data_IF_385005431752
#
_entry.id   IF_385005431752
#
_cell.length_a   1.000
_cell.length_b   1.000
_cell.length_c   1.000
_cell.angle_alpha   90.00
_cell.angle_beta   90.00
_cell.angle_gamma   90.00
#
_symmetry.space_group_name_H-M   'P 1'
#
loop_
_entity.id
_entity.type
_entity.pdbx_description
1 polymer ?
#
# COMPACT_ATOMS: atom_id res chain seq x y z
N UNK A 1 8.41 9.20 5.83
CA UNK A 1 7.72 10.55 5.48
C UNK A 1 7.89 11.23 4.27
N UNK A 2 7.29 11.41 3.38
CA UNK A 2 7.11 11.84 1.87
C UNK A 2 7.34 10.65 0.94
N UNK A 3 6.56 9.50 1.05
CA UNK A 3 5.49 8.32 0.36
C UNK A 3 4.23 9.14 -0.70
N UNK A 4 4.36 8.87 -1.70
CA UNK A 4 2.90 9.56 -2.57
C UNK A 4 3.08 11.59 -2.61
N UNK A 5 4.68 11.85 -2.31
CA UNK A 5 4.72 13.63 -2.69
C UNK A 5 5.73 13.85 -3.40
N UNK A 6 5.45 14.34 -5.10
CA UNK A 6 6.48 14.37 -6.01
C UNK A 6 7.41 15.11 -5.59
N UNK A 7 7.67 16.23 -4.57
CA UNK A 7 8.26 17.10 -3.97
C UNK A 7 8.32 17.91 -2.55
N UNK A 8 9.19 17.25 -1.66
CA UNK A 8 9.25 17.41 0.01
C UNK A 8 10.72 18.04 0.71
N UNK A 9 10.54 18.83 1.46
CA UNK A 9 11.49 18.68 2.53
C UNK A 9 11.33 17.86 3.68
N UNK A 10 11.82 17.16 4.43
CA UNK A 10 11.52 16.62 5.73
C UNK A 10 12.83 16.53 6.79
N UNK A 11 12.70 16.17 7.57
CA UNK A 11 13.87 15.43 8.65
C UNK A 11 13.81 13.72 8.22
N UNK A 12 14.72 13.58 8.55
CA UNK A 12 15.10 11.82 8.56
C UNK A 12 16.90 11.61 9.42
N UNK A 13 16.03 11.03 10.96
CA UNK A 13 16.65 10.61 11.54
C UNK A 13 17.89 11.88 12.03
N UNK A 14 17.70 13.36 12.09
CA UNK A 14 17.67 14.80 12.67
C UNK A 14 18.63 14.80 11.54
N UNK A 15 18.59 14.61 10.24
CA UNK A 15 19.32 14.87 9.37
C UNK A 15 18.43 15.50 8.17
N UNK A 16 18.47 16.85 7.62
CA UNK A 16 17.71 17.22 6.03
C UNK A 16 17.19 16.43 5.17
N UNK A 17 16.41 16.13 4.73
CA UNK A 17 16.31 15.11 3.49
C UNK A 17 15.47 15.71 2.04
N UNK A 18 15.43 15.63 1.24
CA UNK A 18 14.47 15.85 0.36
C UNK A 18 14.24 15.10 -0.74
N UNK A 19 12.76 15.14 -1.65
CA UNK A 19 12.11 14.30 -2.68
C UNK A 19 12.83 15.04 -3.78
N UNK A 20 13.91 14.67 -4.30
CA UNK A 20 14.64 14.96 -5.61
C UNK A 20 14.62 13.48 -6.62
N UNK A 21 13.88 14.13 -7.77
CA UNK A 21 13.45 12.86 -9.10
C UNK A 21 12.43 11.37 -8.70
N UNK A 22 12.01 11.65 -7.61
CA UNK A 22 11.44 10.33 -7.24
C UNK A 22 12.08 9.58 -6.04
N UNK A 23 12.98 10.41 -5.53
CA UNK A 23 13.99 9.24 -4.44
C UNK A 23 14.20 10.94 -3.32
N UNK A 24 13.88 9.46 -2.10
CA UNK A 24 14.20 10.77 -0.65
C UNK A 24 15.95 10.47 -0.51
N UNK A 25 16.22 11.82 -0.52
CA UNK A 25 17.72 12.02 -0.60
C UNK A 25 18.25 13.38 0.59
N UNK A 26 19.34 12.97 1.56
CA UNK A 26 19.78 13.48 2.67
C UNK A 26 20.85 14.91 1.48
N UNK A 27 21.49 15.93 2.56
CA UNK A 27 21.85 17.03 1.92
C UNK A 27 23.32 16.41 0.49
N UNK A 28 23.85 15.54 1.14
CA UNK A 28 24.75 14.56 0.12
C UNK A 28 24.83 14.04 -0.94
N UNK A 29 23.40 13.78 -1.23
CA UNK A 29 22.78 13.07 -2.17
C UNK A 29 22.71 11.55 -1.69
N UNK A 30 23.01 11.28 -0.78
CA UNK A 30 22.78 9.52 -0.28
C UNK A 30 21.15 9.40 -0.02
N UNK A 31 20.89 7.95 -0.48
CA UNK A 31 19.24 7.90 -0.88
C UNK A 31 18.85 7.59 0.87
N UNK A 32 17.91 8.06 1.18
CA UNK A 32 17.62 7.85 2.65
C UNK A 32 15.93 7.50 2.33
N UNK A 33 15.30 6.02 3.76
CA UNK A 33 14.47 5.66 2.87
C UNK A 33 13.93 6.00 1.36
N UNK A 34 12.57 5.42 1.01
CA UNK A 34 11.73 5.68 -0.13
C UNK A 34 10.13 6.64 0.10
N UNK A 35 9.95 6.93 -1.40
CA UNK A 35 8.49 7.94 -1.62
C UNK A 35 7.60 6.84 -2.59
N UNK A 36 8.01 5.40 -2.50
CA UNK A 36 7.40 4.26 -2.94
C UNK A 36 6.47 4.07 -2.14
N UNK A 37 4.67 4.23 -2.59
CA UNK A 37 3.71 4.22 -2.42
C UNK A 37 3.02 2.41 -2.44
N UNK A 38 2.63 1.39 -1.37
CA UNK A 38 2.42 -0.20 -1.98
C UNK A 38 1.86 -0.28 -3.27
N UNK A 39 0.68 0.71 -3.24
CA UNK A 39 0.16 0.15 -4.92
C UNK A 39 1.12 0.34 -6.22
N UNK A 40 1.91 1.43 -5.96
CA UNK A 40 2.82 1.59 -7.04
C UNK A 40 4.23 0.35 -7.11
N UNK A 41 4.19 -0.44 -5.39
CA UNK A 41 5.15 -1.16 -5.84
C UNK A 41 4.57 -2.85 -6.06
N UNK A 42 3.37 -2.68 -5.99
CA UNK A 42 2.58 -3.84 -7.16
C UNK A 42 2.81 -3.82 -8.40
N UNK A 43 2.18 -2.29 -8.95
CA UNK A 43 2.49 -2.49 -10.06
C UNK A 43 4.13 -2.49 -10.98
N UNK A 44 4.78 -2.03 -10.17
CA UNK A 44 6.34 -2.35 -10.32
C UNK A 44 6.98 -3.93 -10.25
N UNK A 45 6.20 -4.75 -9.63
CA UNK A 45 6.72 -6.01 -9.17
C UNK A 45 6.39 -6.85 -10.17
N UNK A 46 4.82 -6.59 -10.51
CA UNK A 46 4.22 -6.93 -11.95
C UNK A 46 4.80 -6.91 -13.25
N UNK A 47 5.32 -5.20 -13.59
CA UNK A 47 6.12 -4.84 -14.44
C UNK A 47 7.56 -5.15 -15.09
N UNK A 48 8.12 -5.03 -13.91
CA UNK A 48 9.92 -5.48 -13.77
C UNK A 48 9.98 -6.84 -13.47
N UNK A 49 9.31 -7.41 -13.02
CA UNK A 49 9.47 -9.08 -12.78
C UNK A 49 8.48 -9.95 -13.90
N UNK A 50 8.52 -11.21 -13.36
CA UNK A 50 8.14 -12.27 -14.59
C UNK A 50 6.57 -12.97 -13.01
N UNK A 51 6.59 -12.20 -12.08
CA UNK A 51 5.64 -13.09 -10.83
C UNK A 51 4.38 -12.61 -10.97
N UNK A 52 3.61 -14.14 -11.08
CA UNK A 52 2.02 -13.23 -11.41
C UNK A 52 1.63 -12.64 -10.50
N UNK A 53 0.34 -12.19 -10.43
CA UNK A 53 -0.92 -11.16 -9.35
C UNK A 53 -0.80 -11.58 -8.19
N UNK A 54 -1.16 -12.64 -8.29
CA UNK A 54 -1.21 -14.03 -6.43
C UNK A 54 0.24 -13.87 -6.24
N UNK A 55 1.36 -13.89 -6.79
CA UNK A 55 2.14 -14.22 -6.11
C UNK A 55 3.00 -12.72 -5.40
N UNK A 56 2.78 -11.72 -6.42
CA UNK A 56 2.86 -10.24 -6.01
C UNK A 56 1.76 -9.71 -4.49
N UNK A 57 0.40 -10.55 -4.69
CA UNK A 57 -0.59 -10.18 -3.76
C UNK A 57 0.42 -10.93 -2.46
N UNK A 58 0.38 -12.11 -2.16
CA UNK A 58 1.37 -12.93 -1.37
C UNK A 58 2.49 -12.62 -0.42
N UNK A 59 3.33 -11.67 -1.75
CA UNK A 59 4.73 -11.05 -1.41
C UNK A 59 4.27 -9.57 -0.30
N UNK A 60 3.26 -8.89 -0.82
CA UNK A 60 2.90 -7.97 -0.27
C UNK A 60 1.69 -7.84 0.93
N UNK A 61 1.34 -9.19 1.60
CA UNK A 61 0.06 -8.98 2.58
C UNK A 61 0.64 -10.52 3.28
N UNK A 62 0.69 -12.10 2.62
CA UNK A 62 0.80 -13.42 3.67
C UNK A 62 2.15 -13.12 3.96
N UNK A 63 3.31 -13.23 2.97
CA UNK A 63 4.66 -13.08 3.85
C UNK A 63 5.31 -12.29 5.09
N UNK A 64 4.83 -10.66 4.48
CA UNK A 64 5.09 -9.90 5.88
C UNK A 64 4.15 -10.49 6.92
N UNK A 65 2.97 -10.77 7.00
CA UNK A 65 2.14 -11.22 7.70
C UNK A 65 3.42 -12.20 8.50
N UNK A 66 3.22 -13.38 7.95
CA UNK A 66 4.01 -14.28 8.49
C UNK A 66 5.42 -13.88 9.14
N UNK A 67 6.24 -12.92 8.44
CA UNK A 67 7.16 -12.35 8.75
C UNK A 67 7.07 -11.48 10.40
N UNK A 68 5.95 -11.02 10.65
CA UNK A 68 5.32 -10.40 12.07
C UNK A 68 4.62 -11.35 13.06
N UNK A 69 4.55 -12.36 12.45
CA UNK A 69 3.88 -13.57 13.39
C UNK A 69 2.51 -13.02 13.80
N UNK A 70 1.49 -12.73 12.50
CA UNK A 70 0.21 -12.35 12.77
C UNK A 70 -0.65 -12.93 11.49
N UNK A 71 -0.38 -13.78 10.35
CA UNK A 71 -0.98 -14.73 9.79
C UNK A 71 -2.11 -15.39 10.34
N UNK A 72 -1.66 -15.46 11.27
CA UNK A 72 -3.45 -16.21 12.24
C UNK A 72 -4.72 -15.60 11.44
N UNK A 73 -4.53 -14.23 11.69
CA UNK A 73 -5.79 -12.97 11.31
C UNK A 73 -5.57 -12.31 10.46
N UNK A 74 -4.48 -12.09 9.75
CA UNK A 74 -3.89 -11.04 8.45
C UNK A 74 -3.24 -11.53 7.18
N UNK A 75 -3.65 -11.06 6.09
CA UNK A 75 -2.52 -11.47 4.74
C UNK A 75 -3.30 -12.62 4.02
N UNK A 76 -4.74 -12.84 4.37
CA UNK A 76 -5.27 -13.94 3.61
C UNK A 76 -7.00 -13.29 3.70
N UNK A 77 -7.37 -13.49 2.43
CA UNK A 77 -9.10 -13.47 2.47
C UNK A 77 -9.74 -14.68 2.79
N UNK A 78 -9.72 -14.81 4.20
CA UNK A 78 -10.31 -16.05 4.38
C UNK A 78 -11.51 -15.57 5.47
N UNK A 79 -12.20 -16.75 5.94
CA UNK A 79 -13.57 -16.79 7.21
C UNK A 79 -12.58 -16.50 8.68
N UNK A 80 -12.94 -15.67 9.13
CA UNK A 80 -12.54 -15.46 10.73
C UNK A 80 -11.09 -14.61 10.42
N UNK A 81 -10.42 -14.43 9.46
CA UNK A 81 -9.29 -13.24 9.45
C UNK A 81 -10.20 -11.91 9.42
N UNK A 82 -9.18 -10.81 10.14
CA UNK A 82 -9.39 -9.52 9.99
C UNK A 82 -9.80 -8.80 8.57
N UNK A 83 -10.66 -8.37 8.27
CA UNK A 83 -11.14 -7.52 7.32
C UNK A 83 -10.38 -6.36 6.84
N UNK A 84 -9.25 -6.80 6.58
CA UNK A 84 -8.25 -5.67 5.75
C UNK A 84 -8.75 -6.13 4.49
N UNK A 85 -8.64 -5.41 3.61
CA UNK A 85 -8.85 -5.06 2.28
C UNK A 85 -8.74 -4.22 1.51
N UNK A 86 -8.13 -4.53 0.44
CA UNK A 86 -8.14 -3.23 -1.07
C UNK A 86 -8.99 -3.94 -1.65
N UNK A 87 -9.75 -2.68 -2.83
CA UNK A 87 -10.11 -2.86 -3.81
C UNK A 87 -9.49 -2.46 -4.71
N UNK A 88 -9.21 -3.09 -5.76
CA UNK A 88 -8.55 -2.43 -6.93
C UNK A 88 -9.42 -2.68 -8.23
N UNK A 89 -9.40 -1.80 -9.54
CA UNK A 89 -10.04 -2.25 -10.85
C UNK A 89 -8.92 -2.93 -11.51
N UNK A 90 -9.22 -2.85 -13.05
CA UNK A 90 -8.12 -3.93 -13.35
C UNK A 90 -7.30 -3.20 -14.38
N UNK A 91 -6.92 -2.23 -13.72
CA UNK A 91 -5.96 -1.23 -14.08
C UNK A 91 -4.82 -1.16 -12.91
N UNK A 92 -5.29 -1.97 -12.05
CA UNK A 92 -4.84 -1.86 -11.00
C UNK A 92 -4.26 -0.50 -10.16
N UNK A 93 -5.45 0.61 -10.35
CA UNK A 93 -5.92 1.44 -9.39
C UNK A 93 -6.46 1.44 -8.45
N UNK A 94 -6.01 2.19 -7.08
CA UNK A 94 -6.89 1.82 -6.00
C UNK A 94 -7.98 2.11 -5.88
N UNK A 95 -9.07 1.71 -5.30
CA UNK A 95 -10.46 2.11 -5.62
C UNK A 95 -10.97 2.22 -4.09
N UNK A 96 -10.79 1.10 -2.82
CA UNK A 96 -11.10 1.55 -2.10
C UNK A 96 -10.17 0.91 -0.65
N UNK A 97 -10.19 0.94 0.25
CA UNK A 97 -9.37 0.67 1.53
C UNK A 97 -10.43 0.40 3.02
N UNK A 98 -10.40 -0.88 2.91
CA UNK A 98 -11.03 -1.73 4.66
C UNK A 98 -9.82 -1.75 5.57
N UNK A 99 -10.17 -1.58 6.67
CA UNK A 99 -9.15 -1.62 7.46
C UNK A 99 -10.15 -2.54 8.90
N UNK A 100 -9.94 -3.58 9.25
CA UNK A 100 -11.10 -4.47 10.51
C UNK A 100 -12.24 -4.09 10.39
N UNK A 101 -13.13 -4.31 9.11
CA UNK A 101 -14.44 -3.65 8.95
C UNK A 101 -14.67 -2.10 8.56
N UNK A 102 -13.51 -1.22 8.81
CA UNK A 102 -14.01 -0.10 8.50
C UNK A 102 -13.07 0.67 7.46
N UNK A 103 -14.35 1.21 6.45
CA UNK A 103 -13.52 1.68 5.84
C UNK A 103 -12.96 2.98 5.47
N UNK A 104 -11.44 2.88 5.96
CA UNK A 104 -10.32 3.94 5.58
C UNK A 104 -10.34 5.03 3.84
N UNK A 105 -10.51 4.34 3.10
CA UNK A 105 -10.32 5.15 2.26
C UNK A 105 -11.17 4.33 1.36
N UNK A 106 -11.98 5.36 0.30
CA UNK A 106 -12.75 5.13 -1.54
C UNK A 106 -12.63 6.16 -1.91
N UNK A 107 -12.54 5.90 -3.10
CA UNK A 107 -13.29 6.66 -4.54
C UNK A 107 -15.02 6.98 -3.92
N UNK A 108 -14.67 7.99 -5.06
CA UNK A 108 -16.89 8.83 -4.50
C UNK A 108 -17.69 7.28 -4.90
N UNK A 109 -17.19 6.93 -6.29
CA UNK A 109 -18.09 5.84 -6.57
C UNK A 109 -18.15 4.40 -5.97
N UNK A 110 -16.86 3.85 -4.98
CA UNK A 110 -16.97 3.10 -4.76
C UNK A 110 -17.54 3.16 -3.11
N UNK A 111 -17.00 4.64 -2.86
CA UNK A 111 -18.04 4.90 -1.33
C UNK A 111 -19.65 4.61 -1.41
N UNK A 112 -20.20 5.22 -2.59
CA UNK A 112 -21.40 4.82 -2.56
C UNK A 112 -21.55 3.45 -2.43
N UNK A 113 -21.09 3.07 -3.60
CA UNK A 113 -21.68 1.30 -3.43
C UNK A 113 -21.58 0.45 -1.97
N UNK A 114 -20.35 0.81 -1.27
CA UNK A 114 -19.75 0.17 0.11
C UNK A 114 -20.96 1.22 1.34
N UNK A 115 -21.72 2.11 1.05
CA UNK A 115 -22.85 2.39 1.72
C UNK A 115 -24.34 2.16 1.46
N UNK A 116 -24.39 1.38 0.46
CA UNK A 116 -25.16 0.70 -0.14
C UNK A 116 -25.17 -0.92 0.44
N UNK A 117 -24.22 -1.20 1.13
CA UNK A 117 -24.06 -2.45 1.61
C UNK A 117 -24.09 -2.35 2.54
N UNK A 118 -24.51 -1.46 3.55
CA UNK A 118 -24.24 -1.37 4.78
C UNK A 118 -26.03 -2.03 5.33
N UNK A 119 -27.05 -2.04 4.76
CA UNK A 119 -28.16 -2.38 4.72
C UNK A 119 -28.92 -3.54 4.36
N UNK A 120 -27.79 -4.65 4.63
CA UNK A 120 -28.31 -5.49 4.49
C UNK A 120 -28.03 -6.54 5.97
#
# INVERSE_FOLDING_TARGET
AAAGIPQANFDFAGQPAQVIRGAARLSDGTITGSVLTMDQALRNVLQMTEVSLQQAVGMLTLNPAQAAQVSDRKGRLQAGYDADLLIFDSSLALQATICRGEVAFATDAWRQRLSALRFL
#
